data_IF_190862941884
#
_entry.id   IF_190862941884
#
_cell.length_a   1.000
_cell.length_b   1.000
_cell.length_c   1.000
_cell.angle_alpha   90.00
_cell.angle_beta   90.00
_cell.angle_gamma   90.00
#
_symmetry.space_group_name_H-M   'P 1'
#
loop_
_entity.id
_entity.type
_entity.pdbx_description
1 polymer ?
#
# COMPACT_ATOMS: atom_id res chain seq x y z
N UNK A 1 -6.54 10.79 -14.65
CA UNK A 1 -6.01 9.58 -14.36
C UNK A 1 -4.22 8.96 -14.24
N UNK A 2 -3.85 10.43 -14.44
CA UNK A 2 -2.32 10.07 -14.36
C UNK A 2 -2.13 10.11 -12.96
N UNK A 3 -2.87 10.12 -11.13
CA UNK A 3 -2.96 10.33 -10.21
C UNK A 3 -2.44 8.47 -9.36
N UNK A 4 -3.53 7.65 -9.83
CA UNK A 4 -2.94 5.98 -9.72
C UNK A 4 -1.89 6.04 -10.32
N UNK A 5 -1.07 6.13 -11.26
CA UNK A 5 0.28 5.70 -11.93
C UNK A 5 1.23 6.28 -11.06
N UNK A 6 1.84 7.52 -10.51
CA UNK A 6 2.18 8.60 -9.43
C UNK A 6 2.48 7.85 -8.71
N UNK A 7 0.93 7.75 -7.82
CA UNK A 7 1.12 6.49 -6.34
C UNK A 7 1.70 5.40 -7.12
N UNK A 8 1.32 4.66 -7.98
CA UNK A 8 1.55 3.37 -7.96
C UNK A 8 3.15 3.35 -8.37
N UNK A 9 3.73 4.43 -9.01
CA UNK A 9 5.69 4.80 -8.74
C UNK A 9 6.30 4.45 -7.57
N UNK A 10 5.07 5.57 -6.47
CA UNK A 10 5.69 5.94 -4.97
C UNK A 10 5.92 5.10 -4.39
N UNK A 11 4.45 4.29 -3.87
CA UNK A 11 4.41 2.78 -3.51
C UNK A 11 5.56 1.92 -3.89
N UNK A 12 5.34 1.80 -5.23
CA UNK A 12 6.15 0.47 -5.70
C UNK A 12 8.22 1.11 -5.48
N UNK A 13 8.21 2.18 -5.61
CA UNK A 13 9.64 2.70 -4.89
C UNK A 13 10.04 1.98 -3.59
N UNK A 14 8.43 2.60 -2.79
CA UNK A 14 8.88 2.44 -1.14
C UNK A 14 8.73 0.92 -1.12
N UNK A 15 8.21 0.09 -1.54
CA UNK A 15 7.91 -1.37 -1.08
C UNK A 15 9.01 -1.86 -2.56
N UNK A 16 10.13 -1.38 -2.80
CA UNK A 16 10.72 -2.45 -4.42
C UNK A 16 11.71 -3.03 -3.24
N UNK A 17 11.86 -2.99 -1.60
CA UNK A 17 12.37 -3.31 -0.81
C UNK A 17 11.60 -4.72 -0.13
N UNK A 18 10.42 -4.50 -0.50
CA UNK A 18 9.57 -5.51 0.20
C UNK A 18 9.60 -6.80 -0.90
N UNK A 19 9.40 -8.25 -0.23
CA UNK A 19 9.52 -9.48 -0.47
C UNK A 19 8.33 -9.87 -1.02
N UNK A 20 7.49 -9.74 -2.50
CA UNK A 20 6.50 -10.12 -2.43
C UNK A 20 6.48 -11.84 -2.93
N UNK A 21 5.51 -11.93 -3.15
CA UNK A 21 3.84 -12.28 -2.66
C UNK A 21 3.91 -11.69 -0.93
N UNK A 22 3.31 -10.92 -0.23
CA UNK A 22 2.73 -10.49 0.42
C UNK A 22 1.87 -11.27 1.53
N UNK A 23 2.27 -12.44 2.21
CA UNK A 23 0.92 -13.28 2.50
C UNK A 23 0.39 -12.64 3.74
N UNK A 24 1.33 -11.74 4.84
CA UNK A 24 0.73 -11.11 6.16
C UNK A 24 0.60 -9.70 6.34
N UNK A 25 -0.06 -9.23 6.89
CA UNK A 25 -0.30 -8.14 7.24
C UNK A 25 1.69 -7.38 7.70
N UNK A 26 2.08 -8.03 8.92
CA UNK A 26 3.13 -7.71 9.29
C UNK A 26 4.42 -7.92 7.70
N UNK A 27 4.37 -8.90 7.58
CA UNK A 27 5.54 -8.93 6.28
C UNK A 27 5.06 -7.57 5.35
N UNK A 28 3.36 -6.86 5.31
CA UNK A 28 3.77 -5.89 4.44
C UNK A 28 4.13 -4.40 5.13
N UNK A 29 4.01 -4.23 6.78
CA UNK A 29 4.39 -3.10 7.36
C UNK A 29 6.38 -3.34 7.39
N UNK A 30 6.89 -4.70 8.02
CA UNK A 30 8.05 -4.51 7.53
C UNK A 30 8.44 -4.07 6.05
N UNK A 31 7.72 -4.71 4.70
CA UNK A 31 8.78 -3.98 3.96
C UNK A 31 8.57 -2.52 3.85
N UNK A 32 8.01 -1.50 4.51
CA UNK A 32 7.72 -0.62 4.66
C UNK A 32 8.81 0.23 5.26
N UNK A 33 9.43 1.20 4.79
CA UNK A 33 10.79 2.11 5.41
C UNK A 33 10.46 2.61 6.38
N UNK A 34 9.10 2.79 6.43
CA UNK A 34 9.07 3.83 8.03
C UNK A 34 7.52 3.11 8.75
N UNK A 35 7.41 1.78 8.37
CA UNK A 35 6.22 0.70 8.83
C UNK A 35 4.96 1.42 8.58
N UNK A 36 4.25 1.71 9.62
CA UNK A 36 2.99 1.80 9.94
C UNK A 36 3.11 3.81 9.61
N UNK A 37 3.86 4.49 10.41
CA UNK A 37 4.00 5.56 9.74
C UNK A 37 4.20 6.20 8.16
N UNK A 38 5.08 5.02 7.68
CA UNK A 38 4.84 5.16 6.26
C UNK A 38 3.93 5.87 5.33
N UNK A 39 3.71 7.04 4.82
CA UNK A 39 3.07 7.72 4.51
C UNK A 39 2.56 7.55 2.49
N UNK A 40 1.57 7.51 1.97
CA UNK A 40 1.41 7.14 0.73
C UNK A 40 0.49 8.65 0.31
N UNK A 41 0.54 9.45 -0.55
CA UNK A 41 -0.07 9.84 -0.70
C UNK A 41 -0.47 9.54 -2.04
N UNK A 42 -2.35 9.29 -1.82
CA UNK A 42 -3.14 8.75 -2.97
C UNK A 42 -4.36 9.83 -3.41
N UNK A 43 -4.35 10.25 -4.61
CA UNK A 43 -5.16 10.89 -5.31
C UNK A 43 -5.24 12.12 -4.92
N UNK A 44 -4.15 12.90 -3.75
CA UNK A 44 -3.96 13.98 -2.99
C UNK A 44 -4.73 13.72 -1.76
N UNK A 45 -4.56 12.28 -1.45
CA UNK A 45 -5.77 12.35 0.21
C UNK A 45 -4.12 11.15 0.56
N UNK A 46 -3.12 11.68 1.65
CA UNK A 46 -2.55 11.00 2.56
C UNK A 46 -3.30 10.02 3.54
N UNK A 47 -2.80 8.95 2.79
CA UNK A 47 -3.37 7.32 3.77
C UNK A 47 -2.00 6.91 4.18
N UNK A 48 -1.82 6.88 5.50
CA UNK A 48 -1.07 6.13 6.03
C UNK A 48 -0.92 4.72 5.94
N UNK A 49 0.15 4.18 6.45
CA UNK A 49 0.52 2.91 6.31
C UNK A 49 -0.55 2.01 7.39
N UNK A 50 -0.81 2.60 8.25
CA UNK A 50 -1.74 1.80 9.86
C UNK A 50 -3.12 2.65 9.16
N UNK A 51 -3.38 3.80 8.30
CA UNK A 51 -4.91 3.59 7.80
C UNK A 51 -5.33 2.24 7.04
N UNK A 52 -4.46 2.28 6.17
CA UNK A 52 -4.22 1.29 5.04
C UNK A 52 -4.16 0.09 5.59
N UNK A 53 -3.54 -0.49 6.57
CA UNK A 53 -3.66 -1.57 7.35
C UNK A 53 -4.93 -1.84 8.21
N UNK A 54 -5.48 -0.84 8.74
CA UNK A 54 -7.29 -0.91 9.24
C UNK A 54 -8.49 -0.74 8.10
N UNK A 55 -7.85 -0.44 7.06
CA UNK A 55 -9.05 -0.50 5.57
C UNK A 55 -9.14 -2.28 4.69
N UNK A 56 -7.46 -2.77 5.31
CA UNK A 56 -7.33 -4.17 4.91
C UNK A 56 -7.45 -4.88 5.65
N UNK A 57 -8.11 -6.05 5.43
CA UNK A 57 -8.04 -7.41 6.12
C UNK A 57 -7.29 -8.60 5.96
N UNK A 58 -6.60 -9.39 6.81
CA UNK A 58 -6.17 -10.44 6.21
C UNK A 58 -6.80 -11.56 5.28
N UNK A 59 -7.55 -11.16 5.35
CA UNK A 59 -8.59 -11.87 4.08
C UNK A 59 -8.55 -11.82 2.61
N UNK A 60 -7.86 -10.56 2.36
CA UNK A 60 -7.45 -9.87 1.02
C UNK A 60 -5.89 -10.20 0.72
N UNK A 61 -5.62 -10.95 1.71
CA UNK A 61 -4.32 -11.34 1.49
C UNK A 61 -4.39 -12.58 0.82
N UNK A 62 -3.22 -13.07 -0.35
CA UNK A 62 -1.64 -12.61 -0.71
C UNK A 62 -1.55 -10.97 -1.24
N UNK A 63 -1.18 -10.31 -0.81
CA UNK A 63 -0.75 -9.25 -2.23
C UNK A 63 0.26 -10.15 -2.55
N UNK A 64 -0.13 -10.15 -4.09
CA UNK A 64 1.05 -10.25 -5.38
C UNK A 64 1.96 -9.56 -5.71
N UNK A 65 1.50 -8.13 -5.72
CA UNK A 65 2.64 -6.95 -6.25
C UNK A 65 1.54 -5.91 -5.12
N UNK A 66 2.51 -4.62 -5.04
CA UNK A 66 2.84 -3.28 -4.40
C UNK A 66 1.47 -2.92 -5.19
N UNK A 67 1.52 -2.94 -6.51
CA UNK A 67 0.43 -1.78 -7.65
C UNK A 67 -1.03 -2.77 -6.61
N UNK A 68 -1.36 -4.08 -6.53
CA UNK A 68 -2.83 -4.60 -6.20
C UNK A 68 -2.73 -3.95 -4.43
N UNK A 69 -1.87 -3.80 -3.65
CA UNK A 69 -1.93 -3.21 -2.33
C UNK A 69 -2.67 -1.73 -2.56
N UNK A 70 -1.69 -0.69 -3.68
CA UNK A 70 -2.15 0.59 -3.54
C UNK A 70 -3.51 0.90 -4.50
N UNK A 71 -3.76 0.04 -5.27
CA UNK A 71 -5.04 -0.05 -6.00
C UNK A 71 -6.30 0.06 -4.68
N UNK A 72 -5.93 -1.52 -4.33
CA UNK A 72 -6.71 -1.64 -2.85
C UNK A 72 -7.01 -0.36 -1.75
N UNK A 73 -5.81 0.18 -1.46
CA UNK A 73 -5.58 1.32 -0.65
C UNK A 73 -6.55 2.24 -1.23
N UNK A 74 -6.73 2.68 -2.86
CA UNK A 74 -7.24 3.76 -3.64
C UNK A 74 -8.84 3.47 -3.47
N UNK A 75 -9.10 2.57 -3.79
CA UNK A 75 -10.02 1.89 -3.87
C UNK A 75 -11.13 1.88 -2.69
N UNK A 76 -10.44 1.51 -1.40
CA UNK A 76 -10.85 1.65 0.19
C UNK A 76 -10.79 3.22 0.71
N UNK A 77 -10.22 4.11 0.07
CA UNK A 77 -9.41 5.45 0.33
C UNK A 77 -11.38 6.34 -0.50
N UNK A 78 -11.76 5.66 -0.99
CA UNK A 78 -12.63 6.56 -1.96
C UNK A 78 -12.50 7.36 -2.95
N UNK A 79 -11.19 6.81 -3.72
CA UNK A 79 -10.39 7.91 -4.73
C UNK A 79 -10.98 7.46 -6.48
#
# INVERSE_FOLDING_TARGET
MEVREEVHEQILKILNGAKFPINTLEELIAALPEGLDTTCMIGGTEVTAAEAKSLITEKDFPFKDAKHVADLLVERAGL
#
